data_IF_851216875576
#
_entry.id   IF_851216875576
#
_cell.length_a   1.000
_cell.length_b   1.000
_cell.length_c   1.000
_cell.angle_alpha   90.00
_cell.angle_beta   90.00
_cell.angle_gamma   90.00
#
_symmetry.space_group_name_H-M   'P 1'
#
loop_
_entity.id
_entity.type
_entity.pdbx_description
1 polymer ?
#
# COMPACT_ATOMS: atom_id res chain seq x y z
N UNK A 1 19.45 91.90 21.86
CA UNK A 1 18.99 91.39 22.85
C UNK A 1 17.99 90.13 22.41
N UNK A 2 18.11 89.74 21.63
CA UNK A 2 16.94 88.54 21.17
C UNK A 2 17.19 87.03 20.85
N UNK A 3 18.58 86.89 21.18
CA UNK A 3 19.36 85.45 21.47
C UNK A 3 19.31 84.51 22.87
N UNK A 4 18.84 85.48 23.73
CA UNK A 4 19.39 84.92 25.30
C UNK A 4 18.01 84.40 25.77
N UNK A 5 16.74 84.79 25.06
CA UNK A 5 15.32 84.42 25.48
C UNK A 5 15.04 82.81 24.69
N UNK A 6 15.42 82.31 23.94
CA UNK A 6 15.56 81.30 23.14
C UNK A 6 16.23 80.00 24.07
N UNK A 7 17.68 80.58 24.49
CA UNK A 7 18.05 79.22 25.54
C UNK A 7 17.43 78.58 26.61
N UNK A 8 16.75 79.86 27.51
CA UNK A 8 16.30 79.39 28.86
C UNK A 8 15.37 78.85 28.31
N UNK A 9 14.06 79.02 27.47
CA UNK A 9 12.74 78.34 27.23
C UNK A 9 13.14 76.22 26.80
N UNK A 10 14.68 76.46 26.26
CA UNK A 10 14.70 75.21 25.92
C UNK A 10 15.66 74.15 26.75
N UNK A 11 15.40 74.79 27.85
CA UNK A 11 16.16 74.03 29.24
C UNK A 11 14.91 73.71 30.39
N UNK A 12 14.34 74.31 30.10
CA UNK A 12 12.66 74.06 31.30
C UNK A 12 12.10 73.19 30.91
N UNK A 13 11.75 72.53 29.26
CA UNK A 13 11.13 71.25 29.00
C UNK A 13 11.80 69.95 29.08
N UNK A 14 12.77 69.46 29.52
CA UNK A 14 13.70 68.76 29.73
C UNK A 14 13.59 68.15 30.84
N UNK A 15 13.14 68.73 31.85
CA UNK A 15 13.20 67.86 33.84
C UNK A 15 11.98 67.61 33.75
N UNK A 16 10.73 68.23 33.06
CA UNK A 16 9.44 67.76 33.83
C UNK A 16 8.84 66.21 33.30
N UNK A 17 9.22 65.95 32.31
CA UNK A 17 9.16 64.20 31.75
C UNK A 17 9.62 63.39 31.92
N UNK A 18 10.36 63.01 32.83
CA UNK A 18 11.08 61.94 33.14
C UNK A 18 10.93 61.54 34.71
N UNK A 19 9.83 62.12 35.22
CA UNK A 19 9.60 61.80 36.65
C UNK A 19 8.09 60.70 36.44
N UNK A 20 7.45 60.23 36.02
CA UNK A 20 6.45 59.43 35.27
C UNK A 20 6.78 58.24 34.95
N UNK A 21 7.90 57.75 34.43
CA UNK A 21 8.54 56.45 33.82
C UNK A 21 8.84 55.29 34.63
N UNK A 22 8.85 55.78 36.00
CA UNK A 22 9.47 54.78 36.85
C UNK A 22 8.17 53.95 37.48
N UNK A 23 7.39 54.29 37.69
CA UNK A 23 6.60 53.64 38.66
C UNK A 23 5.50 52.96 38.37
N UNK A 24 5.44 52.51 37.06
CA UNK A 24 4.79 51.31 36.03
C UNK A 24 5.55 50.30 35.89
N UNK A 25 6.54 49.63 35.99
CA UNK A 25 7.29 49.12 35.43
C UNK A 25 7.15 47.79 36.57
N UNK A 26 7.24 48.58 37.82
CA UNK A 26 7.56 47.70 39.28
C UNK A 26 6.60 46.88 39.93
N UNK A 27 5.03 46.98 39.52
CA UNK A 27 4.23 46.42 39.84
C UNK A 27 3.86 45.11 39.36
N UNK A 28 4.77 45.40 38.26
CA UNK A 28 4.72 43.45 37.95
C UNK A 28 5.91 42.52 38.40
N UNK A 29 6.91 43.09 38.81
CA UNK A 29 7.63 42.86 39.51
C UNK A 29 7.78 42.20 41.07
N UNK A 30 6.92 42.59 41.65
CA UNK A 30 6.31 42.64 42.92
C UNK A 30 5.49 41.74 43.23
N UNK A 31 4.78 40.67 42.19
CA UNK A 31 4.13 39.16 41.99
C UNK A 31 5.40 38.22 42.94
N UNK A 32 4.74 38.30 44.69
CA UNK A 32 6.02 37.43 45.22
C UNK A 32 6.13 35.91 44.40
N UNK A 33 7.25 35.70 44.31
CA UNK A 33 8.19 34.64 43.73
C UNK A 33 7.65 33.67 43.87
N UNK A 34 7.12 33.48 45.44
CA UNK A 34 6.28 32.20 45.92
C UNK A 34 4.69 31.92 44.94
N UNK A 35 4.44 32.84 44.62
CA UNK A 35 2.92 33.15 43.45
C UNK A 35 2.86 32.77 42.63
N UNK A 36 4.45 32.65 42.13
CA UNK A 36 4.97 32.54 40.51
C UNK A 36 5.07 31.20 40.59
N UNK A 37 6.11 30.75 41.73
CA UNK A 37 6.16 29.19 41.92
C UNK A 37 4.82 28.22 41.71
N UNK A 38 3.87 28.99 42.54
CA UNK A 38 2.83 28.25 42.64
C UNK A 38 1.67 28.16 41.31
N UNK A 39 2.13 29.13 41.09
CA UNK A 39 1.44 29.02 39.39
C UNK A 39 2.05 28.09 38.63
N UNK A 40 3.65 28.23 38.31
CA UNK A 40 4.06 27.28 37.08
C UNK A 40 3.90 25.87 37.99
N UNK A 41 3.97 25.46 39.45
CA UNK A 41 3.57 24.26 39.67
C UNK A 41 2.23 23.81 39.29
N UNK A 42 1.06 24.40 39.46
CA UNK A 42 -0.47 24.31 39.01
C UNK A 42 -0.33 24.22 37.42
N UNK A 43 0.50 24.98 36.81
CA UNK A 43 0.44 24.75 35.26
C UNK A 43 1.34 23.59 34.48
N UNK A 44 2.49 23.40 35.14
CA UNK A 44 3.21 22.10 35.01
C UNK A 44 2.60 20.51 35.55
N UNK A 45 1.77 20.63 36.49
CA UNK A 45 0.71 19.41 37.04
C UNK A 45 -0.46 19.59 36.32
N UNK A 46 -0.94 20.83 36.18
CA UNK A 46 -2.32 20.65 35.01
C UNK A 46 -1.56 19.81 33.67
N UNK A 47 -0.79 20.62 32.81
CA UNK A 47 -0.18 19.98 31.75
C UNK A 47 0.25 18.46 31.36
N UNK A 48 1.12 18.14 32.46
CA UNK A 48 1.81 16.79 32.92
C UNK A 48 0.44 16.02 33.36
N UNK A 49 -0.57 16.55 33.76
CA UNK A 49 -2.02 15.24 33.74
C UNK A 49 -2.82 15.35 32.62
N UNK A 50 -2.72 16.37 31.62
CA UNK A 50 -3.38 16.53 30.36
C UNK A 50 -2.59 15.95 29.15
N UNK A 51 -1.07 15.90 29.32
CA UNK A 51 -0.05 15.28 28.51
C UNK A 51 -0.53 13.73 28.70
N UNK A 52 -0.37 13.09 29.68
CA UNK A 52 -0.15 11.80 30.44
C UNK A 52 -1.67 11.30 29.43
N UNK A 53 -2.65 12.18 30.18
CA UNK A 53 -4.29 11.16 29.64
C UNK A 53 -4.23 10.98 28.32
N UNK A 54 -3.98 12.25 27.55
CA UNK A 54 -3.80 12.45 25.92
C UNK A 54 -2.98 10.92 25.26
N UNK A 55 -1.90 11.01 25.88
CA UNK A 55 -0.69 9.46 25.75
C UNK A 55 -1.83 8.46 26.19
N UNK A 56 -2.48 8.26 26.80
CA UNK A 56 -3.12 6.88 27.22
C UNK A 56 -4.26 7.20 26.28
N UNK A 57 -4.64 8.20 25.67
CA UNK A 57 -5.96 7.99 24.61
C UNK A 57 -5.18 7.51 23.95
N UNK A 58 -3.77 7.91 23.23
CA UNK A 58 -3.73 7.77 22.01
C UNK A 58 -2.91 6.02 21.88
N UNK A 59 -2.17 5.63 22.77
CA UNK A 59 -2.38 4.02 22.66
C UNK A 59 -3.31 3.09 23.25
N UNK A 60 -4.42 3.86 23.86
CA UNK A 60 -5.73 2.76 23.77
C UNK A 60 -6.40 2.30 22.14
N UNK A 61 -6.21 3.91 21.22
CA UNK A 61 -6.52 3.56 20.34
C UNK A 61 -5.51 3.12 18.99
N UNK A 62 -4.72 3.27 19.25
CA UNK A 62 -3.56 2.41 18.39
C UNK A 62 -3.50 0.73 18.68
N UNK A 63 -3.89 0.36 19.94
CA UNK A 63 -4.02 -0.96 20.60
C UNK A 63 -5.26 -1.28 20.04
N UNK A 64 -6.87 -0.87 19.95
CA UNK A 64 -7.54 -0.92 19.10
C UNK A 64 -7.46 -1.16 17.92
N UNK A 65 -6.37 -0.37 17.02
CA UNK A 65 -5.97 -0.46 15.47
C UNK A 65 -5.44 -1.60 15.31
N UNK A 66 -4.72 -2.04 16.16
CA UNK A 66 -3.76 -3.33 15.75
C UNK A 66 -4.59 -4.21 16.14
N UNK A 67 -5.85 -4.47 17.14
CA UNK A 67 -6.09 -5.60 17.45
C UNK A 67 -7.23 -5.92 16.04
N UNK A 68 -8.04 -4.88 15.19
CA UNK A 68 -8.28 -4.64 14.03
C UNK A 68 -7.57 -5.32 12.97
N UNK A 69 -6.84 -4.74 13.34
CA UNK A 69 -5.51 -5.13 12.02
C UNK A 69 -5.07 -7.16 12.10
N UNK A 70 -4.68 -7.41 13.81
CA UNK A 70 -4.76 -8.88 13.87
C UNK A 70 -6.38 -9.97 13.15
N UNK A 71 -7.61 -9.42 13.68
CA UNK A 71 -8.57 -9.86 13.61
C UNK A 71 -8.90 -9.92 11.76
N UNK A 72 -8.04 -9.13 11.03
CA UNK A 72 -8.39 -9.02 9.53
C UNK A 72 -7.45 -10.49 9.32
N UNK A 73 -5.96 -9.75 9.85
CA UNK A 73 -4.80 -11.07 9.63
C UNK A 73 -5.17 -12.57 9.86
N UNK A 74 -5.67 -12.56 10.79
CA UNK A 74 -6.92 -14.09 10.84
C UNK A 74 -7.55 -14.56 10.14
N UNK A 75 -8.50 -13.91 9.42
CA UNK A 75 -9.19 -14.35 9.07
C UNK A 75 -9.00 -13.99 7.57
N UNK A 76 -8.22 -13.27 6.92
CA UNK A 76 -7.44 -13.53 5.80
C UNK A 76 -6.46 -14.75 5.63
N UNK A 77 -5.66 -15.33 6.96
CA UNK A 77 -5.03 -16.31 7.10
C UNK A 77 -5.77 -17.86 6.89
N UNK A 78 -7.14 -17.95 7.69
CA UNK A 78 -8.01 -18.74 7.90
C UNK A 78 -8.82 -19.03 6.32
N UNK A 79 -8.79 -18.14 5.47
CA UNK A 79 -9.57 -18.20 4.14
C UNK A 79 -8.76 -18.47 3.26
N UNK A 80 -7.26 -18.06 3.69
CA UNK A 80 -6.23 -19.00 2.42
C UNK A 80 -5.64 -20.12 3.10
N UNK A 81 -6.11 -20.67 4.20
CA UNK A 81 -5.94 -22.22 4.37
C UNK A 81 -7.25 -22.90 3.95
N UNK A 82 -8.70 -22.25 4.33
CA UNK A 82 -9.48 -23.33 3.52
C UNK A 82 -9.28 -23.08 1.88
N UNK A 83 -8.65 -22.42 0.70
CA UNK A 83 -8.68 -21.86 -0.15
C UNK A 83 -7.64 -23.24 -0.40
N UNK A 84 -6.53 -23.14 -0.15
CA UNK A 84 -5.43 -24.62 0.08
C UNK A 84 -6.39 -26.11 0.24
N UNK A 85 -7.11 -26.02 1.06
CA UNK A 85 -7.26 -27.33 1.53
C UNK A 85 -8.82 -27.28 0.46
N UNK A 86 -9.38 -26.79 0.15
CA UNK A 86 -10.15 -26.85 -1.22
C UNK A 86 -9.38 -27.26 -2.41
N UNK A 87 -8.36 -27.05 -2.98
CA UNK A 87 -7.30 -27.04 -3.83
C UNK A 87 -6.87 -28.63 -3.87
N UNK A 88 -6.14 -28.69 -2.54
CA UNK A 88 -6.11 -30.24 -2.14
C UNK A 88 -7.08 -30.89 -3.14
N UNK A 89 -8.23 -31.33 -2.10
CA UNK A 89 -9.42 -31.87 -2.55
C UNK A 89 -9.90 -31.75 -3.84
N UNK A 90 -9.63 -30.89 -5.17
CA UNK A 90 -9.95 -30.75 -6.03
C UNK A 90 -9.17 -31.66 -6.61
N UNK A 91 -7.77 -31.23 -6.56
CA UNK A 91 -6.54 -31.83 -7.17
C UNK A 91 -6.72 -33.48 -6.92
N UNK A 92 -7.04 -33.93 -5.82
CA UNK A 92 -7.17 -35.43 -5.61
C UNK A 92 -8.78 -35.91 -6.22
N UNK A 93 -9.86 -35.35 -6.21
CA UNK A 93 -10.69 -35.86 -7.24
C UNK A 93 -10.35 -35.87 -8.21
N UNK A 94 -9.56 -35.05 -8.82
CA UNK A 94 -9.27 -34.95 -10.15
C UNK A 94 -8.03 -36.17 -11.00
N UNK A 95 -7.16 -36.31 -9.52
CA UNK A 95 -6.54 -37.36 -10.05
C UNK A 95 -7.06 -38.78 -10.20
N UNK A 96 -7.66 -38.60 -9.18
CA UNK A 96 -8.32 -39.92 -8.76
C UNK A 96 -9.07 -40.12 -10.10
N UNK A 97 -10.11 -39.18 -10.44
CA UNK A 97 -10.84 -39.03 -11.93
C UNK A 97 -10.33 -39.35 -12.97
N UNK A 98 -9.10 -38.96 -13.16
CA UNK A 98 -8.01 -39.32 -14.41
C UNK A 98 -7.47 -40.67 -14.43
N UNK A 99 -6.96 -41.40 -13.18
CA UNK A 99 -7.06 -42.49 -13.11
C UNK A 99 -8.11 -43.67 -13.28
N UNK A 100 -9.55 -43.24 -12.44
CA UNK A 100 -10.81 -44.14 -12.99
C UNK A 100 -11.47 -43.79 -14.58
N UNK A 101 -11.12 -42.88 -14.63
CA UNK A 101 -11.54 -42.05 -16.29
C UNK A 101 -10.59 -42.82 -17.51
N UNK A 102 -9.37 -42.87 -16.98
CA UNK A 102 -8.62 -43.95 -18.18
C UNK A 102 -8.53 -44.78 -17.93
N UNK A 103 -9.66 -45.92 -17.65
CA UNK A 103 -10.22 -46.91 -18.36
C UNK A 103 -11.42 -46.83 -18.62
N UNK A 104 -11.95 -45.72 -19.02
CA UNK A 104 -13.60 -45.06 -19.33
C UNK A 104 -12.96 -44.30 -20.84
N UNK A 105 -11.95 -44.33 -21.48
CA UNK A 105 -12.14 -44.13 -23.16
C UNK A 105 -13.29 -45.30 -23.52
N UNK A 106 -14.57 -44.70 -23.54
CA UNK A 106 -15.40 -44.80 -24.14
C UNK A 106 -15.18 -43.88 -25.82
N UNK A 107 -15.04 -44.49 -26.55
CA UNK A 107 -15.48 -44.03 -28.12
C UNK A 107 -16.35 -42.68 -28.27
N UNK A 108 -15.15 -42.02 -28.34
CA UNK A 108 -16.04 -40.36 -28.49
C UNK A 108 -15.79 -40.86 -30.57
N UNK A 109 -16.42 -41.63 -30.88
CA UNK A 109 -16.75 -41.68 -32.71
C UNK A 109 -16.89 -40.72 -32.82
N UNK A 110 -16.33 -39.44 -33.33
CA UNK A 110 -16.79 -38.41 -34.49
C UNK A 110 -16.73 -39.09 -35.51
N UNK A 111 -18.49 -38.61 -36.40
CA UNK A 111 -18.31 -39.20 -37.60
C UNK A 111 -17.26 -38.58 -38.75
N UNK A 112 -16.04 -39.41 -39.04
CA UNK A 112 -14.73 -39.02 -39.98
C UNK A 112 -15.44 -39.15 -41.45
N UNK A 113 -15.75 -38.46 -42.62
CA UNK A 113 -15.81 -38.55 -43.89
C UNK A 113 -14.45 -39.20 -44.43
N UNK A 114 -14.63 -39.90 -45.72
CA UNK A 114 -13.30 -40.91 -45.89
C UNK A 114 -11.86 -40.08 -46.76
N UNK A 115 -10.91 -41.02 -46.23
CA UNK A 115 -9.66 -40.47 -46.60
C UNK A 115 -9.46 -39.93 -47.90
N UNK A 116 -8.60 -38.84 -48.24
CA UNK A 116 -7.61 -38.64 -49.72
C UNK A 116 -6.80 -38.58 -49.07
N UNK A 117 -5.67 -39.26 -49.70
CA UNK A 117 -4.07 -39.44 -49.78
C UNK A 117 -3.53 -38.48 -50.40
N UNK A 118 -2.76 -37.67 -49.75
CA UNK A 118 -1.42 -37.02 -50.43
C UNK A 118 -0.59 -36.59 -49.04
N UNK A 119 0.98 -37.22 -49.81
CA UNK A 119 2.05 -36.50 -48.32
C UNK A 119 2.97 -35.37 -48.97
N UNK A 120 3.16 -34.92 -47.89
CA UNK A 120 4.68 -34.05 -47.34
C UNK A 120 4.42 -32.65 -47.97
N UNK A 121 4.48 -31.92 -46.69
CA UNK A 121 4.99 -31.05 -46.23
C UNK A 121 4.67 -30.41 -44.58
N UNK A 122 5.51 -30.88 -43.81
CA UNK A 122 5.02 -30.26 -42.00
C UNK A 122 4.77 -28.55 -42.29
N UNK A 123 3.74 -27.95 -42.70
CA UNK A 123 3.59 -26.35 -42.34
C UNK A 123 2.61 -27.17 -41.23
N UNK A 124 3.09 -26.43 -39.86
CA UNK A 124 2.34 -26.83 -38.57
C UNK A 124 0.75 -26.81 -38.82
N UNK A 125 0.06 -27.03 -38.58
CA UNK A 125 -1.50 -26.80 -38.48
C UNK A 125 -1.59 -25.75 -37.54
N UNK A 126 -1.60 -23.76 -38.17
CA UNK A 126 -2.23 -23.30 -37.76
C UNK A 126 -3.58 -23.78 -37.32
N UNK A 127 -4.25 -23.88 -36.34
CA UNK A 127 -5.72 -24.07 -35.97
C UNK A 127 -6.28 -23.27 -36.58
N UNK A 128 -7.47 -23.48 -37.85
CA UNK A 128 -8.43 -23.15 -38.53
C UNK A 128 -9.12 -21.91 -37.55
N UNK A 129 -8.92 -20.40 -37.12
CA UNK A 129 -9.33 -19.61 -36.42
C UNK A 129 -8.52 -18.97 -35.26
N UNK A 130 -7.41 -19.58 -35.46
CA UNK A 130 -6.18 -18.33 -34.39
C UNK A 130 -5.48 -17.85 -35.04
N UNK A 131 -6.40 -16.88 -35.52
CA UNK A 131 -5.72 -16.14 -36.57
C UNK A 131 -4.89 -14.79 -35.54
N UNK A 132 -4.51 -14.71 -34.72
CA UNK A 132 -3.72 -14.26 -33.51
C UNK A 132 -2.91 -14.85 -32.93
N UNK A 133 -3.27 -16.06 -32.88
CA UNK A 133 -1.93 -16.67 -32.20
C UNK A 133 -2.14 -17.08 -30.55
N UNK A 134 -3.09 -17.19 -30.00
CA UNK A 134 -3.49 -16.59 -28.88
C UNK A 134 -3.31 -18.11 -27.78
N UNK A 135 -3.86 -19.68 -28.70
CA UNK A 135 -3.83 -20.83 -28.21
C UNK A 135 -2.01 -20.90 -28.33
N UNK A 136 -1.51 -20.61 -29.23
CA UNK A 136 -0.41 -20.81 -29.41
C UNK A 136 0.53 -20.20 -28.11
N UNK A 137 0.44 -18.76 -27.83
CA UNK A 137 0.81 -18.26 -26.56
C UNK A 137 0.54 -18.65 -25.46
N UNK A 138 -0.79 -19.10 -25.34
CA UNK A 138 -1.40 -19.69 -23.97
C UNK A 138 -0.37 -20.85 -23.42
N UNK A 139 -0.27 -21.48 -24.58
CA UNK A 139 0.50 -22.48 -24.57
C UNK A 139 2.18 -22.46 -24.01
N UNK A 140 2.72 -21.29 -24.11
CA UNK A 140 4.15 -20.78 -24.51
C UNK A 140 4.11 -20.37 -22.55
N UNK A 141 3.11 -20.21 -22.49
CA UNK A 141 2.76 -19.14 -21.17
C UNK A 141 2.86 -20.07 -20.24
N UNK A 142 2.24 -20.97 -20.07
CA UNK A 142 1.81 -22.37 -19.60
C UNK A 142 3.30 -23.28 -18.83
N UNK A 143 4.06 -23.31 -19.82
CA UNK A 143 5.22 -24.09 -19.88
C UNK A 143 6.51 -22.84 -18.98
N UNK A 144 6.11 -21.91 -18.83
CA UNK A 144 6.81 -20.62 -18.26
C UNK A 144 6.64 -21.03 -16.56
N UNK A 145 5.00 -20.77 -16.50
CA UNK A 145 4.74 -21.10 -14.94
C UNK A 145 5.10 -22.44 -14.65
N UNK A 146 5.23 -23.32 -15.43
CA UNK A 146 5.64 -24.83 -14.56
C UNK A 146 7.03 -24.69 -14.61
N UNK A 147 7.43 -23.67 -14.70
CA UNK A 147 9.26 -23.75 -14.59
C UNK A 147 9.67 -24.69 -15.98
N UNK A 148 9.19 -24.91 -17.07
CA UNK A 148 9.85 -25.48 -18.07
C UNK A 148 10.13 -24.23 -19.03
N UNK A 149 10.92 -23.75 -18.60
CA UNK A 149 11.85 -22.80 -19.33
C UNK A 149 12.69 -22.77 -20.70
N UNK A 150 12.97 -23.95 -20.73
CA UNK A 150 13.87 -24.53 -22.05
C UNK A 150 12.93 -25.01 -23.57
N UNK A 151 11.91 -25.27 -22.67
CA UNK A 151 10.36 -25.90 -23.66
C UNK A 151 9.50 -24.50 -23.59
N UNK A 152 9.42 -23.94 -22.88
CA UNK A 152 8.24 -22.46 -23.28
C UNK A 152 9.47 -21.14 -24.06
N UNK A 153 11.02 -21.27 -24.21
CA UNK A 153 11.59 -20.54 -24.85
C UNK A 153 11.70 -20.98 -26.38
N UNK A 154 11.30 -22.59 -26.44
CA UNK A 154 11.19 -22.87 -28.02
C UNK A 154 9.85 -22.64 -28.03
N UNK A 155 8.65 -22.56 -27.65
CA UNK A 155 7.01 -22.27 -28.08
C UNK A 155 6.80 -20.90 -28.35
N UNK A 156 8.12 -19.92 -27.67
CA UNK A 156 7.42 -18.55 -27.90
C UNK A 156 8.71 -18.06 -29.25
N UNK A 157 9.54 -18.81 -29.68
CA UNK A 157 10.08 -18.78 -30.81
C UNK A 157 9.36 -19.05 -32.01
N UNK A 158 8.90 -20.58 -31.90
CA UNK A 158 7.81 -20.95 -32.54
C UNK A 158 6.81 -19.86 -32.74
N UNK A 159 6.35 -19.38 -31.88
CA UNK A 159 4.91 -18.42 -31.62
C UNK A 159 5.25 -17.09 -32.63
N UNK A 160 6.69 -16.49 -32.30
CA UNK A 160 6.83 -15.56 -33.06
C UNK A 160 7.34 -15.72 -34.51
N UNK A 161 7.68 -17.08 -34.85
CA UNK A 161 7.59 -17.07 -36.48
C UNK A 161 6.34 -17.46 -37.46
N UNK A 162 5.32 -18.15 -36.42
CA UNK A 162 4.20 -18.29 -37.11
C UNK A 162 3.37 -17.43 -37.10
N UNK A 163 3.35 -16.47 -35.79
CA UNK A 163 2.41 -14.92 -35.76
C UNK A 163 3.00 -13.69 -35.97
N UNK A 164 3.56 -13.55 -36.90
CA UNK A 164 4.82 -12.32 -37.16
C UNK A 164 3.86 -10.61 -36.72
N UNK A 165 2.38 -11.18 -36.81
CA UNK A 165 1.36 -10.26 -36.54
C UNK A 165 0.48 -9.90 -35.45
N UNK A 166 0.97 -10.82 -34.23
CA UNK A 166 0.41 -11.10 -33.49
C UNK A 166 0.25 -9.97 -32.31
N UNK A 167 -0.77 -9.74 -32.03
CA UNK A 167 -0.41 -8.66 -30.69
C UNK A 167 -0.34 -9.31 -29.35
N UNK A 168 -0.13 -10.70 -29.14
CA UNK A 168 0.52 -11.63 -27.90
C UNK A 168 2.11 -11.72 -27.92
#
# INVERSE_FOLDING_TARGET
MKYQIYKVALISCGVVFTSNVWAAQNSLADLSEKQRLERLERLISSDVLRQQTEAMRSLREEISSLRGQVEQQEYELESMKQRQRSLYLDMDRRINGVEAGSRNTATFTVPVPPPNTTATNSAVPVVAGDVDGQEAYSKAFALLKEGQYKQSIQAFEKFKKSYPSSKY
#
